data_IF_385046958987
#
_entry.id   IF_385046958987
#
_cell.length_a   1.000
_cell.length_b   1.000
_cell.length_c   1.000
_cell.angle_alpha   90.00
_cell.angle_beta   90.00
_cell.angle_gamma   90.00
#
_symmetry.space_group_name_H-M   'P 1'
#
loop_
_entity.id
_entity.type
_entity.pdbx_description
1 polymer ?
#
# COMPACT_ATOMS: atom_id res chain seq x y z
N UNK A 1 4.52 26.57 0.62
CA UNK A 1 5.45 25.13 0.59
C UNK A 1 4.48 23.89 0.18
N UNK A 2 4.90 23.59 -1.35
CA UNK A 2 4.26 22.78 -1.99
C UNK A 2 4.31 21.45 -1.17
N UNK A 3 3.36 20.81 -0.35
CA UNK A 3 3.20 19.61 -0.32
C UNK A 3 3.19 18.88 -1.48
N UNK A 4 3.72 18.53 -2.48
CA UNK A 4 3.69 17.29 -3.33
C UNK A 4 3.06 16.06 -2.49
N UNK A 5 1.73 15.96 -3.17
CA UNK A 5 1.10 14.84 -2.29
C UNK A 5 1.72 13.76 -3.07
N UNK A 6 3.06 13.22 -2.32
CA UNK A 6 3.50 12.06 -2.78
C UNK A 6 2.83 10.95 -1.80
N UNK A 7 2.37 10.72 -2.70
CA UNK A 7 1.71 8.88 -2.51
C UNK A 7 2.96 8.42 -1.03
N UNK A 8 2.51 8.33 0.22
CA UNK A 8 3.84 7.89 1.02
C UNK A 8 3.14 6.40 1.44
N UNK A 9 4.17 5.84 1.67
CA UNK A 9 3.95 4.62 1.98
C UNK A 9 2.32 4.32 3.13
N UNK A 10 2.41 5.41 4.23
CA UNK A 10 1.49 5.77 4.84
C UNK A 10 -0.24 5.85 4.60
N UNK A 11 0.11 6.48 3.46
CA UNK A 11 -1.38 6.53 2.97
C UNK A 11 -1.87 5.55 1.79
N UNK A 12 -0.38 4.64 1.79
CA UNK A 12 -1.08 3.11 1.21
C UNK A 12 -1.34 2.45 2.23
N UNK A 13 -1.40 2.14 3.44
CA UNK A 13 -1.18 1.73 4.62
C UNK A 13 -2.42 1.86 4.96
N UNK A 14 -2.90 3.44 5.06
CA UNK A 14 -4.65 3.76 5.70
C UNK A 14 -5.61 3.27 4.67
N UNK A 15 -5.59 3.47 3.11
CA UNK A 15 -5.88 2.86 2.19
C UNK A 15 -6.25 1.11 2.23
N UNK A 16 -5.28 0.77 2.71
CA UNK A 16 -5.36 -0.61 2.49
C UNK A 16 -6.10 -1.28 4.00
N UNK A 17 -6.02 -0.20 4.89
CA UNK A 17 -6.49 -1.20 6.40
C UNK A 17 -7.92 -0.65 5.86
N UNK A 18 -8.41 0.66 5.08
CA UNK A 18 -9.65 0.81 5.19
C UNK A 18 -10.26 -0.16 4.47
N UNK A 19 -9.73 -0.68 3.16
CA UNK A 19 -9.83 -1.42 2.50
C UNK A 19 -10.33 -2.71 3.45
N UNK A 20 -9.64 -3.77 4.46
CA UNK A 20 -9.75 -4.60 5.29
C UNK A 20 -10.63 -4.13 5.99
N UNK A 21 -11.00 -3.13 6.71
CA UNK A 21 -11.85 -2.62 7.89
C UNK A 21 -13.64 -2.69 6.74
N UNK A 22 -13.08 -2.83 5.72
CA UNK A 22 -14.82 -2.91 4.77
C UNK A 22 -14.70 -4.39 4.59
N UNK A 23 -13.85 -5.43 5.05
CA UNK A 23 -14.24 -6.69 4.30
C UNK A 23 -13.60 -7.22 3.06
N UNK A 24 -13.48 -5.99 1.88
CA UNK A 24 -13.11 -5.91 0.69
C UNK A 24 -11.66 -6.65 0.54
N UNK A 25 -10.91 -6.57 1.24
CA UNK A 25 -9.19 -7.31 1.29
C UNK A 25 -9.09 -8.51 2.86
N UNK A 26 -8.20 -9.21 2.28
CA UNK A 26 -7.41 -9.73 3.81
C UNK A 26 -5.93 -9.92 3.44
N UNK A 27 -5.64 -8.85 4.96
CA UNK A 27 -3.76 -9.07 5.44
C UNK A 27 -3.41 -10.36 4.53
N UNK A 28 -4.26 -11.44 4.65
CA UNK A 28 -3.21 -12.69 4.47
C UNK A 28 -3.27 -12.79 2.33
N UNK A 29 -4.47 -12.23 1.86
CA UNK A 29 -4.03 -11.68 0.51
C UNK A 29 -2.63 -10.99 0.02
N UNK A 30 -2.40 -11.12 -1.18
CA UNK A 30 -1.24 -10.35 -1.97
C UNK A 30 -1.71 -9.03 -2.46
N UNK A 31 -0.78 -8.18 -2.43
CA UNK A 31 -1.12 -7.00 -2.75
C UNK A 31 -1.55 -6.40 -4.21
N UNK A 32 -1.19 -7.20 -5.16
CA UNK A 32 -1.88 -7.13 -6.88
C UNK A 32 -3.21 -7.54 -6.44
N UNK A 33 -4.14 -7.74 -5.30
CA UNK A 33 -5.52 -7.85 -5.42
C UNK A 33 -6.09 -6.44 -5.05
N UNK A 34 -5.53 -5.13 -4.29
CA UNK A 34 -5.49 -4.45 -4.69
C UNK A 34 -5.87 -3.48 -6.35
N UNK A 35 -5.29 -4.17 -7.26
CA UNK A 35 -5.57 -3.23 -8.31
C UNK A 35 -7.10 -3.28 -8.95
N UNK A 36 -7.48 -4.71 -8.59
CA UNK A 36 -9.28 -4.30 -8.43
C UNK A 36 -9.78 -3.61 -7.53
N UNK A 37 -9.53 -2.77 -7.28
CA UNK A 37 -10.13 -1.86 -6.31
C UNK A 37 -9.37 -0.22 -6.84
N UNK A 38 -7.92 -0.45 -6.83
CA UNK A 38 -7.42 1.01 -7.45
C UNK A 38 -7.97 1.27 -9.04
N UNK A 39 -7.97 2.08 -9.32
CA UNK A 39 -8.27 2.75 -10.58
C UNK A 39 -6.71 2.45 -11.19
N UNK A 40 -6.65 2.41 -12.49
CA UNK A 40 -5.23 1.98 -13.26
C UNK A 40 -4.34 3.11 -13.01
N UNK A 41 -5.11 4.04 -12.58
CA UNK A 41 -4.45 5.80 -13.11
C UNK A 41 -3.26 6.27 -11.41
N UNK A 42 -4.01 5.17 -10.56
CA UNK A 42 -3.40 5.46 -9.83
C UNK A 42 -2.60 4.44 -8.84
N UNK A 43 -3.35 3.38 -9.48
CA UNK A 43 -2.28 1.91 -9.21
C UNK A 43 -0.60 2.37 -9.48
N UNK A 44 0.01 2.70 -10.97
CA UNK A 44 0.91 2.94 -11.36
C UNK A 44 1.94 3.56 -10.30
N UNK A 45 1.37 4.75 -9.72
CA UNK A 45 1.73 5.89 -8.21
C UNK A 45 2.20 4.45 -7.47
N UNK A 46 1.21 3.62 -6.71
CA UNK A 46 0.74 2.47 -5.77
C UNK A 46 2.42 2.15 -6.05
N UNK A 47 1.97 1.37 -7.53
CA UNK A 47 3.38 0.40 -7.33
C UNK A 47 4.48 1.06 -7.45
N UNK A 48 5.21 1.98 -8.07
CA UNK A 48 6.28 2.97 -8.14
C UNK A 48 6.11 3.14 -6.36
N UNK A 49 5.92 3.50 -5.55
CA UNK A 49 6.22 3.97 -4.16
C UNK A 49 5.94 2.09 -3.39
N UNK A 50 5.52 1.21 -4.19
CA UNK A 50 5.81 -0.01 -3.42
C UNK A 50 7.12 -0.38 -3.76
N UNK A 51 7.54 -0.50 -5.20
CA UNK A 51 8.84 -0.81 -5.30
C UNK A 51 9.80 -0.21 -4.84
N UNK A 52 9.38 1.33 -4.07
CA UNK A 52 10.51 1.94 -3.43
C UNK A 52 10.95 1.66 -2.22
N UNK A 53 9.98 0.79 -1.78
CA UNK A 53 9.89 0.33 -0.25
C UNK A 53 10.15 -1.12 -0.52
N UNK A 54 10.68 -2.01 -1.70
CA UNK A 54 11.10 -2.77 -1.59
C UNK A 54 10.11 -4.39 -1.83
N UNK A 55 8.50 -3.46 -2.12
CA UNK A 55 7.15 -4.70 -2.15
C UNK A 55 7.30 -4.77 -3.39
N UNK A 56 6.86 -6.75 -3.50
CA UNK A 56 6.53 -7.34 -4.39
C UNK A 56 4.83 -7.02 -4.51
N UNK A 57 4.24 -7.31 -5.92
CA UNK A 57 2.70 -7.54 -6.11
C UNK A 57 2.55 -8.49 -5.18
N UNK A 58 3.60 -9.53 -5.60
CA UNK A 58 2.80 -11.24 -4.86
C UNK A 58 3.48 -11.06 -3.47
N UNK A 59 3.51 -9.97 -2.82
CA UNK A 59 4.30 -9.78 -1.11
C UNK A 59 2.62 -9.97 -0.70
N UNK A 60 2.22 -10.41 0.54
CA UNK A 60 1.03 -10.09 0.98
C UNK A 60 0.66 -8.84 1.82
N UNK A 61 -0.92 -8.13 1.93
CA UNK A 61 -0.81 -7.04 2.17
C UNK A 61 -0.44 -7.10 3.55
N UNK A 62 -0.39 -8.12 4.59
CA UNK A 62 0.23 -8.14 6.07
C UNK A 62 1.54 -7.94 5.88
N UNK A 63 2.26 -8.07 5.05
CA UNK A 63 3.52 -7.98 5.21
C UNK A 63 3.67 -6.16 4.59
N UNK A 64 3.11 -5.63 3.61
CA UNK A 64 2.83 -3.95 3.73
C UNK A 64 2.50 -3.36 5.11
N UNK A 65 1.63 -3.91 5.92
CA UNK A 65 0.93 -3.42 7.54
C UNK A 65 2.21 -3.42 8.24
N UNK A 66 2.82 -4.68 8.35
CA UNK A 66 4.01 -4.71 9.53
C UNK A 66 5.01 -4.32 9.56
N UNK A 67 5.72 -3.23 7.92
CA UNK A 67 6.47 -2.50 7.86
C UNK A 67 6.61 -1.28 8.56
N UNK A 68 5.48 -0.82 9.32
CA UNK A 68 5.39 0.57 10.09
C UNK A 68 6.65 0.45 11.36
N UNK A 69 7.72 -0.39 11.67
CA UNK A 69 8.31 -0.32 12.79
C UNK A 69 10.10 -0.04 12.23
N UNK A 70 9.79 0.70 11.39
CA UNK A 70 11.75 0.99 10.74
C UNK A 70 11.79 2.47 10.87
N UNK A 71 11.63 3.69 11.69
CA UNK A 71 12.17 5.14 11.69
C UNK A 71 11.81 4.88 13.22
N UNK A 72 12.54 4.64 14.59
CA UNK A 72 13.00 4.96 15.83
C UNK A 72 14.66 4.75 15.98
N UNK A 73 15.85 5.68 15.74
CA UNK A 73 16.89 5.97 15.80
C UNK A 73 17.94 4.55 15.73
#
# INVERSE_FOLDING_TARGET
>A
MLQTAQYSLCMIQDEVRQLIDRGVVSRHQPIYTLCKHIPAREWVRFETELERFDFLLRDRIGDLMAQECWDND
#
